data_IF_610162282108
#
_entry.id   IF_610162282108
#
_cell.length_a   1.000
_cell.length_b   1.000
_cell.length_c   1.000
_cell.angle_alpha   90.00
_cell.angle_beta   90.00
_cell.angle_gamma   90.00
#
_symmetry.space_group_name_H-M   'P 1'
#
loop_
_entity.id
_entity.type
_entity.pdbx_description
1 polymer ?
#
# COMPACT_ATOMS: atom_id res chain seq x y z
N UNK A 1 49.13 -15.30 10.16
CA UNK A 1 48.67 -14.74 11.13
C UNK A 1 48.08 -13.20 10.97
N UNK A 2 48.28 -12.26 9.71
CA UNK A 2 48.23 -11.16 9.54
C UNK A 2 46.60 -10.73 8.56
N UNK A 3 46.21 -11.57 8.22
CA UNK A 3 45.00 -11.81 7.42
C UNK A 3 43.82 -12.31 8.08
N UNK A 4 44.09 -12.08 9.64
CA UNK A 4 42.74 -12.57 10.65
C UNK A 4 42.02 -11.11 11.32
N UNK A 5 43.29 -10.10 11.59
CA UNK A 5 42.90 -8.83 12.12
C UNK A 5 42.20 -8.00 11.04
N UNK A 6 42.85 -7.88 9.84
CA UNK A 6 42.25 -6.99 8.81
C UNK A 6 40.55 -6.98 8.80
N UNK A 7 39.95 -8.19 8.56
CA UNK A 7 38.53 -8.74 8.68
C UNK A 7 37.71 -8.56 9.86
N UNK A 8 38.50 -8.36 10.80
CA UNK A 8 37.89 -8.44 12.21
C UNK A 8 37.62 -6.63 12.44
N UNK A 9 38.74 -5.50 12.05
CA UNK A 9 38.40 -4.19 12.20
C UNK A 9 37.22 -3.86 11.39
N UNK A 10 36.90 -4.30 9.84
CA UNK A 10 35.73 -3.80 9.91
C UNK A 10 34.41 -4.24 10.10
N UNK A 11 34.32 -5.28 10.99
CA UNK A 11 33.14 -5.76 11.54
C UNK A 11 32.45 -4.90 12.75
N UNK A 12 33.19 -3.92 13.60
CA UNK A 12 33.02 -3.55 14.29
C UNK A 12 33.03 -1.97 14.09
N UNK A 13 33.54 -1.38 12.70
CA UNK A 13 33.09 0.18 12.18
C UNK A 13 31.75 -0.06 11.58
N UNK A 14 31.18 -0.94 11.40
CA UNK A 14 29.98 -1.08 10.53
C UNK A 14 28.63 -1.17 11.69
N UNK A 15 28.89 -1.89 12.98
CA UNK A 15 28.72 -2.01 13.86
C UNK A 15 28.42 -0.37 14.83
N UNK A 16 29.56 0.07 14.84
CA UNK A 16 29.78 1.48 15.41
C UNK A 16 28.85 2.49 14.93
N UNK A 17 28.62 2.51 13.38
CA UNK A 17 27.87 3.17 12.54
C UNK A 17 26.26 3.55 13.07
N UNK A 18 26.05 1.86 13.39
CA UNK A 18 24.33 1.83 13.97
C UNK A 18 24.30 2.16 15.30
N UNK A 19 25.10 2.58 15.94
CA UNK A 19 25.01 2.56 17.28
C UNK A 19 24.97 4.26 18.07
N UNK A 20 25.65 5.14 16.80
CA UNK A 20 25.72 7.45 16.84
C UNK A 20 24.99 7.23 16.48
N UNK A 21 24.23 6.84 15.46
CA UNK A 21 22.60 7.27 14.91
C UNK A 21 21.74 6.18 15.06
N UNK A 22 20.91 6.26 16.32
CA UNK A 22 20.21 5.55 16.38
C UNK A 22 18.74 5.14 15.12
N UNK A 23 18.02 4.32 15.52
CA UNK A 23 17.20 3.97 13.89
C UNK A 23 16.82 5.24 13.85
N UNK A 24 16.69 5.91 11.86
CA UNK A 24 16.20 6.62 11.72
C UNK A 24 14.72 7.18 12.08
N UNK A 25 14.25 8.37 12.84
CA UNK A 25 13.17 8.24 13.29
C UNK A 25 11.84 7.98 12.12
N UNK A 26 10.97 7.36 13.02
CA UNK A 26 9.75 7.09 12.10
C UNK A 26 9.18 8.14 11.25
N UNK A 27 9.02 8.24 9.89
CA UNK A 27 8.49 9.55 9.20
C UNK A 27 6.99 9.40 9.90
N UNK A 28 6.70 10.92 10.54
CA UNK A 28 5.04 11.47 11.02
C UNK A 28 4.09 10.72 9.95
N UNK A 29 3.06 9.72 10.52
CA UNK A 29 2.24 9.32 9.26
C UNK A 29 2.41 10.32 9.05
N UNK A 30 1.94 10.38 7.78
CA UNK A 30 1.02 11.84 6.90
C UNK A 30 -0.18 11.51 7.95
N UNK A 31 -0.76 13.28 7.80
CA UNK A 31 -1.93 13.12 8.42
C UNK A 31 -2.87 12.03 7.45
N UNK A 32 -3.55 11.23 7.64
CA UNK A 32 -4.46 10.45 6.38
C UNK A 32 -5.07 10.86 5.74
N UNK A 33 -4.47 11.16 4.41
CA UNK A 33 -5.21 11.97 3.26
C UNK A 33 -5.93 10.69 2.77
N UNK A 34 -7.32 10.57 3.31
CA UNK A 34 -8.15 9.92 2.78
C UNK A 34 -8.13 10.42 0.71
N UNK A 35 -7.76 9.50 -0.26
CA UNK A 35 -7.95 10.22 -1.28
C UNK A 35 -9.40 11.14 -1.45
N UNK A 36 -9.95 10.79 -0.63
CA UNK A 36 -11.54 11.44 -0.94
C UNK A 36 -11.90 11.83 0.21
N UNK A 37 -12.79 13.17 0.60
CA UNK A 37 -12.90 14.05 1.67
C UNK A 37 -14.31 13.93 1.30
N UNK A 38 -14.92 14.24 2.71
CA UNK A 38 -15.97 14.97 3.08
C UNK A 38 -17.21 12.95 3.61
N UNK A 39 -17.27 12.37 3.11
CA UNK A 39 -18.54 11.05 3.09
C UNK A 39 -17.77 9.75 3.14
N UNK A 40 -18.04 9.00 4.24
CA UNK A 40 -17.50 7.67 4.38
C UNK A 40 -18.16 6.61 2.99
N UNK A 41 -18.79 7.27 2.24
CA UNK A 41 -19.57 6.08 1.40
C UNK A 41 -19.58 6.95 0.04
N UNK A 42 -19.20 6.32 -0.84
CA UNK A 42 -19.57 7.12 -2.43
C UNK A 42 -20.36 6.23 -3.20
N UNK A 43 -21.27 6.61 -4.35
CA UNK A 43 -21.78 5.74 -5.54
C UNK A 43 -21.23 5.92 -6.46
N UNK A 44 -20.76 5.08 -7.27
CA UNK A 44 -20.08 5.40 -7.94
C UNK A 44 -20.28 3.97 -9.24
N UNK A 45 -19.46 3.93 -10.44
CA UNK A 45 -19.42 3.37 -11.79
C UNK A 45 -18.47 2.50 -11.89
N UNK A 46 -17.89 0.81 -12.04
CA UNK A 46 -17.33 0.28 -12.31
C UNK A 46 -16.72 0.58 -13.82
N UNK A 47 -14.93 1.19 -14.58
CA UNK A 47 -14.87 0.99 -15.45
C UNK A 47 -14.47 -0.26 -15.85
N UNK A 48 -13.64 -0.99 -15.08
CA UNK A 48 -12.73 -2.50 -15.51
C UNK A 48 -12.45 -2.92 -13.91
N UNK A 49 -12.51 -4.34 -14.58
CA UNK A 49 -12.03 -5.53 -12.99
C UNK A 49 -10.69 -5.29 -13.59
N UNK A 50 -9.84 -5.35 -12.50
CA UNK A 50 -8.32 -5.99 -12.52
C UNK A 50 -7.61 -6.48 -11.31
N UNK A 51 -6.68 -7.20 -11.20
CA UNK A 51 -6.06 -8.09 -10.55
C UNK A 51 -4.83 -7.24 -10.36
N UNK A 52 -4.69 -7.20 -9.08
CA UNK A 52 -3.34 -6.26 -8.37
C UNK A 52 -2.45 -6.91 -7.53
N UNK A 53 -1.16 -7.06 -7.67
CA UNK A 53 0.03 -7.76 -6.93
C UNK A 53 -0.21 -6.79 -5.67
N UNK A 54 0.06 -6.91 -4.50
CA UNK A 54 0.91 -6.26 -3.54
C UNK A 54 2.01 -6.63 -3.40
N UNK A 55 2.69 -5.50 -2.91
CA UNK A 55 4.66 -5.52 -2.45
C UNK A 55 4.97 -6.88 -1.99
N UNK A 56 5.88 -7.17 -2.31
CA UNK A 56 6.85 -7.83 -1.57
C UNK A 56 6.56 -7.24 0.18
N UNK A 57 6.44 -8.32 1.25
CA UNK A 57 6.94 -9.44 1.04
C UNK A 57 5.90 -10.57 0.70
N UNK A 58 4.57 -9.98 0.85
CA UNK A 58 2.91 -10.50 0.13
C UNK A 58 3.24 -11.18 -1.27
N UNK A 59 2.51 -12.49 -1.35
CA UNK A 59 2.44 -12.71 -2.63
C UNK A 59 1.03 -13.11 -2.43
N UNK A 60 0.12 -12.98 -4.11
CA UNK A 60 -1.42 -12.79 -3.66
C UNK A 60 -1.90 -12.49 -4.84
N UNK A 61 -2.84 -12.48 -5.41
CA UNK A 61 -3.96 -11.92 -6.88
C UNK A 61 -5.16 -11.17 -5.46
N UNK A 62 -5.15 -10.21 -5.85
CA UNK A 62 -6.38 -8.75 -5.14
C UNK A 62 -7.08 -8.50 -6.23
N UNK A 63 -8.82 -8.77 -6.23
CA UNK A 63 -9.23 -8.66 -7.22
C UNK A 63 -9.60 -7.35 -6.20
N UNK A 64 -9.52 -6.11 -7.31
CA UNK A 64 -9.76 -4.61 -7.40
C UNK A 64 -10.72 -4.16 -8.70
N UNK A 65 -11.26 -3.59 -8.45
CA UNK A 65 -12.04 -2.89 -9.34
C UNK A 65 -11.56 -1.08 -9.70
N UNK A 66 -11.16 -0.87 -11.16
CA UNK A 66 -11.46 0.93 -11.00
C UNK A 66 -12.82 1.40 -10.98
N UNK A 67 -13.35 2.25 -10.41
CA UNK A 67 -14.35 2.95 -10.37
C UNK A 67 -14.34 4.18 -10.62
N UNK A 68 -15.16 5.15 -11.02
CA UNK A 68 -15.59 6.50 -11.11
C UNK A 68 -16.46 6.80 -10.40
N UNK A 69 -16.11 7.56 -9.38
CA UNK A 69 -17.47 8.17 -8.59
C UNK A 69 -18.11 9.47 -8.76
N UNK A 70 -18.91 9.26 -8.10
CA UNK A 70 -19.84 10.55 -8.13
C UNK A 70 -19.64 12.26 -8.32
N UNK A 71 -18.21 11.71 -7.64
CA UNK A 71 -17.19 13.16 -7.38
C UNK A 71 -16.56 13.28 -8.80
N UNK A 72 -16.52 12.35 -9.38
CA UNK A 72 -15.65 12.81 -10.88
C UNK A 72 -14.50 12.08 -10.96
N UNK A 73 -14.15 11.73 -9.44
CA UNK A 73 -12.48 11.21 -9.16
C UNK A 73 -12.47 9.52 -9.55
N UNK A 74 -11.62 8.80 -10.35
CA UNK A 74 -11.47 7.79 -10.54
C UNK A 74 -10.15 7.02 -9.28
N UNK A 75 -11.03 6.34 -8.57
CA UNK A 75 -9.78 5.27 -7.66
C UNK A 75 -10.23 3.61 -7.88
N UNK A 76 -9.22 2.85 -7.95
CA UNK A 76 -8.63 1.54 -7.32
C UNK A 76 -9.18 1.12 -6.21
N UNK A 77 -10.73 0.19 -6.39
CA UNK A 77 -11.09 0.10 -5.33
C UNK A 77 -11.07 -1.83 -5.00
N UNK A 78 -10.90 -2.09 -3.74
CA UNK A 78 -10.45 -3.71 -3.21
C UNK A 78 -11.90 -4.30 -3.16
N UNK A 79 -12.23 -5.40 -3.89
CA UNK A 79 -13.55 -5.76 -3.72
C UNK A 79 -13.13 -7.03 -2.38
N UNK A 80 -13.78 -6.87 -1.49
CA UNK A 80 -13.52 -8.11 -0.22
C UNK A 80 -14.34 -9.38 -0.90
N UNK A 81 -14.01 -10.41 -0.50
CA UNK A 81 -14.75 -11.98 -0.41
C UNK A 81 -13.60 -12.77 -1.71
N UNK A 82 -14.59 -14.15 -1.90
CA UNK A 82 -13.72 -14.57 -2.72
C UNK A 82 -14.60 -14.63 -4.41
N UNK A 83 -15.84 -14.49 -4.51
CA UNK A 83 -16.24 -14.18 -5.97
C UNK A 83 -16.96 -12.83 -6.01
N UNK A 84 -16.85 -12.23 -7.27
CA UNK A 84 -17.78 -10.95 -7.25
C UNK A 84 -18.50 -11.23 -8.93
N UNK A 85 -19.59 -10.74 -9.04
CA UNK A 85 -20.18 -10.08 -10.40
C UNK A 85 -20.08 -8.96 -10.97
N UNK A 86 -19.20 -8.57 -10.44
CA UNK A 86 -18.89 -6.84 -11.06
C UNK A 86 -18.64 -7.37 -12.74
N UNK A 87 -19.34 -6.31 -13.46
CA UNK A 87 -19.15 -6.15 -14.84
C UNK A 87 -18.98 -4.56 -15.26
N UNK A 88 -18.32 -4.25 -16.23
CA UNK A 88 -18.46 -2.74 -16.94
C UNK A 88 -19.44 -2.54 -16.70
N UNK A 89 -19.60 -1.21 -16.30
CA UNK A 89 -20.72 -0.03 -15.70
C UNK A 89 -21.68 -0.87 -14.96
N UNK A 90 -21.28 -1.28 -14.25
CA UNK A 90 -22.18 -1.46 -12.65
C UNK A 90 -21.94 -0.44 -11.62
N UNK A 91 -23.21 -0.37 -11.46
CA UNK A 91 -23.34 0.75 -10.06
C UNK A 91 -22.83 0.03 -8.59
N UNK A 92 -21.83 0.44 -8.34
CA UNK A 92 -21.43 0.33 -6.67
C UNK A 92 -21.65 1.14 -5.57
N UNK A 93 -21.98 0.97 -4.18
CA UNK A 93 -21.07 1.64 -3.37
C UNK A 93 -19.58 1.23 -2.50
N UNK A 94 -18.60 2.39 -2.72
CA UNK A 94 -17.86 2.52 -2.61
C UNK A 94 -17.37 3.07 -0.87
N UNK A 95 -16.37 2.51 -0.09
CA UNK A 95 -16.23 2.73 1.06
C UNK A 95 -14.74 2.98 1.14
N UNK A 96 -14.60 4.14 1.62
CA UNK A 96 -12.93 5.41 1.68
C UNK A 96 -11.93 4.64 3.16
N UNK A 97 -13.02 3.09 3.57
CA UNK A 97 -11.86 2.80 4.69
C UNK A 97 -10.96 1.96 4.93
N UNK A 98 -10.09 1.79 3.36
CA UNK A 98 -9.13 1.43 3.58
C UNK A 98 -8.01 1.88 2.16
N UNK A 99 -6.44 2.76 2.30
CA UNK A 99 -5.78 2.59 1.66
C UNK A 99 -4.97 1.16 1.89
N UNK A 100 -4.97 0.82 0.61
CA UNK A 100 -4.02 -0.65 0.21
C UNK A 100 -2.72 -0.44 0.40
#
# INVERSE_FOLDING_TARGET
PVLRSVLWKRSYEFQFIHYRNGPPPRRSRSKDKSPISGYNHYKGIVLKTVIRHPKKPNSGNRKCAIVRLSTGAEVCAYIPGVGHNLQEHSQVFYRCLLAV
#
